data_IF_836637026233
#
_entry.id   IF_836637026233
#
_cell.length_a   1.000
_cell.length_b   1.000
_cell.length_c   1.000
_cell.angle_alpha   90.00
_cell.angle_beta   90.00
_cell.angle_gamma   90.00
#
_symmetry.space_group_name_H-M   'P 1'
#
loop_
_entity.id
_entity.type
_entity.pdbx_description
1 polymer ?
#
# COMPACT_ATOMS: atom_id res chain seq x y z
N UNK A 1 -2.05 -19.20 -9.74
CA UNK A 1 -1.53 -17.31 -9.77
C UNK A 1 -0.12 -17.04 -8.85
N UNK A 2 1.02 -16.56 -9.76
CA UNK A 2 2.30 -17.12 -9.45
C UNK A 2 2.80 -15.59 -7.96
N UNK A 3 1.92 -14.47 -8.32
CA UNK A 3 2.04 -13.52 -7.75
C UNK A 3 0.88 -12.73 -7.10
N UNK A 4 1.03 -11.88 -6.16
CA UNK A 4 -0.18 -11.19 -5.32
C UNK A 4 0.17 -9.82 -5.07
N UNK A 5 -0.61 -8.76 -5.25
CA UNK A 5 -0.63 -7.19 -5.02
C UNK A 5 -1.71 -7.17 -3.69
N UNK A 6 -1.63 -6.67 -2.67
CA UNK A 6 -2.40 -6.01 -1.30
C UNK A 6 -2.27 -4.74 -1.64
N UNK A 7 -3.17 -3.90 -1.66
CA UNK A 7 -3.43 -2.78 -0.70
C UNK A 7 -3.33 -2.48 0.14
N UNK A 8 -2.22 -2.38 0.97
CA UNK A 8 -2.31 -2.36 2.30
C UNK A 8 -2.23 -0.69 2.26
N UNK A 9 -1.91 0.70 1.96
CA UNK A 9 -2.00 1.81 1.55
C UNK A 9 -1.07 2.18 3.06
N UNK A 10 -1.77 1.67 3.96
CA UNK A 10 -0.31 2.27 5.33
C UNK A 10 -0.76 1.24 6.17
N UNK A 11 0.41 0.87 7.38
CA UNK A 11 0.25 -0.02 8.07
C UNK A 11 -1.09 0.91 9.52
N UNK A 12 -0.41 2.08 9.63
CA UNK A 12 -1.25 2.83 11.09
C UNK A 12 -2.82 2.84 10.65
N UNK A 13 -3.70 2.34 12.13
CA UNK A 13 -4.77 2.19 12.28
C UNK A 13 -5.99 3.31 11.61
N UNK A 14 -4.97 4.44 12.19
CA UNK A 14 -5.83 5.97 12.13
C UNK A 14 -5.56 6.27 10.34
N UNK A 15 -4.82 6.17 9.91
CA UNK A 15 -4.33 7.00 8.85
C UNK A 15 -5.02 5.96 7.32
N UNK A 16 -5.27 4.64 8.10
CA UNK A 16 -6.29 3.59 7.11
C UNK A 16 -7.58 4.15 7.71
N UNK A 17 -7.91 4.32 8.72
CA UNK A 17 -9.37 4.93 8.66
C UNK A 17 -9.55 5.86 8.07
N UNK A 18 -8.74 6.95 7.90
CA UNK A 18 -8.91 8.12 7.53
C UNK A 18 -9.34 8.06 5.81
N UNK A 19 -8.81 6.88 5.00
CA UNK A 19 -9.37 6.57 3.28
C UNK A 19 -9.79 5.58 3.34
N UNK A 20 -10.67 5.37 4.64
CA UNK A 20 -12.11 4.00 4.37
C UNK A 20 -11.77 2.72 4.48
N UNK A 21 -10.21 2.57 5.03
CA UNK A 21 -9.94 1.23 5.73
C UNK A 21 -10.33 0.82 6.98
N UNK A 22 -11.20 -0.15 7.16
CA UNK A 22 -11.24 -0.48 8.92
C UNK A 22 -10.31 -1.82 9.67
N UNK A 23 -9.63 -2.61 8.73
CA UNK A 23 -9.46 -3.27 9.16
C UNK A 23 -7.69 -2.56 10.17
N UNK A 24 -7.70 -2.93 11.33
CA UNK A 24 -6.63 -2.06 12.03
C UNK A 24 -5.09 -2.96 11.68
N UNK A 25 -3.72 -2.12 11.89
CA UNK A 25 -2.69 -2.46 11.72
C UNK A 25 -2.26 -4.59 11.83
N UNK A 26 -2.98 -4.73 13.09
CA UNK A 26 -3.09 -6.16 13.79
C UNK A 26 -3.35 -7.10 12.67
N UNK A 27 -4.76 -6.36 12.41
CA UNK A 27 -5.05 -7.30 11.65
C UNK A 27 -4.65 -7.59 10.02
N UNK A 28 -4.30 -6.72 9.69
CA UNK A 28 -3.22 -6.29 8.19
C UNK A 28 -1.95 -7.41 8.56
N UNK A 29 -1.35 -7.01 9.53
CA UNK A 29 -0.17 -7.88 9.58
C UNK A 29 -0.32 -9.72 9.47
N UNK A 30 -1.85 -9.68 10.89
CA UNK A 30 -2.02 -11.37 10.70
C UNK A 30 -2.35 -12.26 9.30
N UNK A 31 -2.65 -10.88 8.17
CA UNK A 31 -3.23 -11.90 6.94
C UNK A 31 -2.57 -11.76 6.03
N UNK A 32 -0.95 -11.07 6.29
CA UNK A 32 0.14 -11.01 5.22
C UNK A 32 0.58 -12.13 6.08
N UNK A 33 0.86 -12.64 7.63
CA UNK A 33 1.65 -13.58 7.57
C UNK A 33 1.14 -15.17 6.96
N UNK A 34 -0.44 -14.64 7.29
CA UNK A 34 -1.28 -15.97 7.07
C UNK A 34 -1.11 -16.06 5.08
N UNK A 35 -1.20 -15.62 4.34
CA UNK A 35 -0.51 -15.54 2.76
C UNK A 35 0.98 -15.57 2.78
N UNK A 36 1.46 -15.51 3.35
CA UNK A 36 3.49 -16.05 3.53
C UNK A 36 3.53 -17.22 4.07
N UNK A 37 2.65 -17.63 5.18
CA UNK A 37 2.69 -19.65 5.44
C UNK A 37 2.12 -19.99 4.64
N UNK A 38 0.88 -19.64 3.12
CA UNK A 38 0.56 -20.19 2.43
C UNK A 38 1.24 -20.48 1.39
N UNK A 39 2.72 -19.78 1.26
CA UNK A 39 3.79 -20.19 0.56
C UNK A 39 3.63 -20.46 -0.89
N UNK A 40 2.34 -20.31 -1.43
CA UNK A 40 2.17 -20.87 -2.83
C UNK A 40 2.55 -19.34 -4.24
N UNK A 41 2.68 -17.91 -3.91
CA UNK A 41 2.65 -16.90 -4.30
C UNK A 41 3.65 -16.03 -3.65
N UNK A 42 3.85 -15.14 -5.02
CA UNK A 42 4.58 -14.37 -4.12
C UNK A 42 3.76 -12.74 -3.92
N UNK A 43 3.91 -12.67 -2.91
CA UNK A 43 3.03 -11.29 -1.74
C UNK A 43 4.17 -9.96 -1.56
N UNK A 44 3.06 -9.36 -2.93
CA UNK A 44 3.95 -7.85 -3.10
C UNK A 44 2.72 -6.95 -2.19
N UNK A 45 3.13 -5.88 -1.25
CA UNK A 45 2.02 -4.90 -0.67
C UNK A 45 2.03 -3.54 -1.52
N UNK A 46 1.26 -2.73 -1.52
CA UNK A 46 1.10 -1.47 -2.05
C UNK A 46 0.92 -0.52 -1.05
N UNK A 47 1.93 0.52 -0.79
CA UNK A 47 1.61 1.38 0.39
C UNK A 47 1.45 2.69 -0.72
N UNK A 48 0.77 3.53 -0.21
CA UNK A 48 0.53 5.34 -0.27
C UNK A 48 1.09 6.17 1.16
N UNK A 49 1.88 6.97 0.22
CA UNK A 49 2.83 8.31 0.98
C UNK A 49 1.93 9.30 1.13
N UNK A 50 1.94 10.42 1.63
CA UNK A 50 1.06 11.60 1.44
C UNK A 50 -0.45 11.45 2.18
N UNK A 51 -0.97 10.11 2.90
CA UNK A 51 -2.02 10.19 3.00
C UNK A 51 -2.34 11.57 4.26
N UNK A 52 -3.89 11.84 3.99
CA UNK A 52 -4.80 12.76 5.17
C UNK A 52 -4.10 11.79 6.74
N UNK A 53 -3.27 12.60 7.36
CA UNK A 53 -3.17 12.68 8.66
C UNK A 53 -1.54 11.78 9.21
N UNK A 54 -1.30 11.49 7.58
CA UNK A 54 0.49 10.78 7.65
C UNK A 54 1.25 11.57 7.76
N UNK A 55 1.91 11.20 8.95
CA UNK A 55 3.17 12.46 9.41
C UNK A 55 4.28 11.75 8.49
N UNK A 56 6.04 11.88 8.74
CA UNK A 56 6.95 11.29 8.48
C UNK A 56 7.02 10.62 9.21
N UNK A 57 7.29 10.27 10.68
CA UNK A 57 7.04 9.20 11.44
C UNK A 57 6.46 7.95 11.40
N UNK A 58 5.02 7.74 10.95
CA UNK A 58 4.48 7.37 10.35
C UNK A 58 4.27 6.36 9.29
N UNK A 59 5.09 7.55 8.60
CA UNK A 59 5.79 6.75 6.86
C UNK A 59 7.06 6.31 7.16
N UNK A 60 7.87 6.27 8.24
CA UNK A 60 8.85 5.12 8.78
C UNK A 60 8.36 4.19 9.14
N UNK A 61 7.05 4.39 10.05
CA UNK A 61 6.69 3.44 10.42
C UNK A 61 6.37 2.25 9.79
N UNK A 62 5.46 2.67 8.83
CA UNK A 62 4.69 2.22 7.49
C UNK A 62 5.73 1.04 6.87
N UNK A 63 6.93 1.55 7.17
CA UNK A 63 8.05 1.20 5.89
C UNK A 63 9.08 -0.02 6.66
N UNK A 64 8.96 0.35 8.15
CA UNK A 64 9.64 -0.81 9.00
C UNK A 64 8.42 -2.01 9.21
N UNK A 65 7.31 -1.62 9.49
CA UNK A 65 6.12 -2.89 9.16
C UNK A 65 6.59 -3.54 7.75
N UNK A 66 6.52 -3.07 6.73
CA UNK A 66 7.00 -3.46 5.02
C UNK A 66 8.00 -4.32 5.76
N UNK A 67 9.21 -3.98 6.03
CA UNK A 67 10.26 -4.80 6.47
C UNK A 67 10.13 -6.24 7.09
N UNK A 68 9.51 -5.93 8.68
CA UNK A 68 9.46 -6.98 9.28
C UNK A 68 7.99 -7.90 8.96
N UNK A 69 7.22 -7.56 8.18
CA UNK A 69 6.33 -8.56 7.49
C UNK A 69 6.97 -9.87 6.38
N UNK A 70 8.06 -9.28 6.18
CA UNK A 70 8.54 -10.35 5.21
C UNK A 70 7.92 -10.88 3.64
N UNK A 71 7.00 -9.53 3.33
CA UNK A 71 6.89 -9.47 2.46
C UNK A 71 7.69 -9.78 1.16
N UNK A 72 7.34 -10.46 0.08
CA UNK A 72 8.47 -10.55 -1.07
C UNK A 72 8.66 -9.24 -2.07
N UNK A 73 8.09 -8.08 -1.91
CA UNK A 73 8.15 -6.57 -2.68
C UNK A 73 7.06 -5.99 -1.99
N UNK A 74 7.26 -4.68 -2.29
CA UNK A 74 6.08 -3.46 -2.09
C UNK A 74 6.25 -2.30 -3.39
N UNK A 75 5.44 -1.71 -3.52
CA UNK A 75 5.00 -0.53 -4.37
C UNK A 75 4.78 0.63 -3.82
N UNK A 76 5.67 1.39 -3.77
CA UNK A 76 5.38 3.05 -2.59
C UNK A 76 4.90 4.19 -3.80
N UNK A 77 3.33 4.36 -3.71
CA UNK A 77 2.66 5.44 -4.42
C UNK A 77 2.52 6.59 -4.16
N UNK A 78 2.60 7.72 -4.46
CA UNK A 78 2.40 8.92 -4.06
C UNK A 78 0.93 8.99 -4.28
N UNK A 79 0.38 9.63 -3.30
CA UNK A 79 -0.93 10.48 -3.03
C UNK A 79 -1.52 10.92 -4.41
N UNK A 80 -2.28 10.83 -4.88
CA UNK A 80 -3.33 11.96 -6.39
C UNK A 80 -4.04 11.92 -5.68
N UNK A 81 -4.44 13.15 -5.29
CA UNK A 81 -6.19 14.03 -4.59
C UNK A 81 -6.78 14.49 -5.75
N UNK A 82 -7.66 13.47 -6.66
CA UNK A 82 -8.16 14.16 -7.92
C UNK A 82 -9.15 14.88 -7.31
N UNK A 83 -9.80 16.52 -7.89
CA UNK A 83 -10.96 17.07 -7.92
C UNK A 83 -12.34 16.05 -8.32
N UNK A 84 -12.56 16.41 -7.31
CA UNK A 84 -14.42 15.57 -7.34
C UNK A 84 -13.95 14.53 -6.58
N UNK A 85 -13.24 13.80 -6.08
CA UNK A 85 -13.27 12.21 -5.79
C UNK A 85 -13.59 13.08 -3.96
N UNK A 86 -14.20 11.54 -3.71
CA UNK A 86 -14.48 11.47 -2.29
C UNK A 86 -13.90 12.12 -1.04
N UNK A 87 -11.97 11.78 -1.59
CA UNK A 87 -11.64 12.39 -0.25
C UNK A 87 -10.89 13.44 -0.79
N UNK A 88 -11.55 14.26 -2.19
CA UNK A 88 -10.83 15.66 -1.98
C UNK A 88 -12.58 16.07 -1.31
N UNK A 89 -13.82 15.79 -1.67
CA UNK A 89 -14.82 16.27 -0.70
C UNK A 89 -14.17 16.26 0.43
N UNK A 90 -14.14 14.94 1.50
CA UNK A 90 -13.96 15.09 2.88
C UNK A 90 -12.71 15.91 3.14
N UNK A 91 -11.43 16.28 2.59
CA UNK A 91 -11.04 17.35 2.76
C UNK A 91 -11.27 18.31 2.80
N UNK A 92 -11.98 19.03 2.20
CA UNK A 92 -12.78 19.94 1.97
C UNK A 92 -13.72 20.59 2.73
N UNK A 93 -14.78 19.26 3.48
CA UNK A 93 -15.70 19.69 3.93
C UNK A 93 -14.87 19.67 5.67
N UNK A 94 -13.45 19.13 5.88
CA UNK A 94 -12.54 19.22 6.85
C UNK A 94 -13.27 17.82 7.57
N UNK A 95 -13.94 17.22 6.94
CA UNK A 95 -13.76 15.53 7.58
C UNK A 95 -12.48 14.67 8.07
N UNK A 96 -11.31 14.93 7.28
CA UNK A 96 -10.38 14.50 7.36
C UNK A 96 -9.59 15.70 7.14
N UNK A 97 -8.50 15.56 7.89
CA UNK A 97 -7.15 16.94 7.56
C UNK A 97 -6.23 16.73 6.32
N UNK A 98 -5.69 17.67 5.53
CA UNK A 98 -5.67 17.68 4.56
C UNK A 98 -4.44 16.19 4.04
N UNK A 99 -4.20 16.23 3.07
CA UNK A 99 -3.17 15.25 2.31
C UNK A 99 -2.09 16.26 2.55
N UNK A 100 -0.46 15.65 2.53
CA UNK A 100 0.78 16.20 2.79
C UNK A 100 0.66 16.64 1.33
N UNK A 101 1.48 17.77 1.61
CA UNK A 101 1.90 19.49 0.29
C UNK A 101 2.84 18.43 0.03
N UNK A 102 3.59 19.03 -1.61
CA UNK A 102 3.79 18.40 -2.60
C UNK A 102 5.70 17.71 -1.70
N UNK A 103 6.23 19.04 -1.20
CA UNK A 103 7.67 19.42 -0.92
C UNK A 103 7.93 18.08 0.07
N UNK A 104 6.35 17.47 1.20
CA UNK A 104 6.61 16.78 2.26
C UNK A 104 6.59 15.24 1.48
N UNK A 105 5.41 15.25 0.50
CA UNK A 105 5.61 13.85 -0.44
C UNK A 105 7.24 13.67 -1.15
N UNK A 106 7.83 14.45 -1.46
CA UNK A 106 9.21 14.86 -2.30
C UNK A 106 9.67 14.17 -0.69
N UNK A 107 9.68 14.43 0.09
CA UNK A 107 10.86 14.01 1.37
C UNK A 107 10.40 12.53 2.08
N UNK A 108 9.04 12.14 2.09
CA UNK A 108 8.59 10.71 1.85
C UNK A 108 8.89 9.86 1.04
N UNK A 109 9.26 10.13 -0.55
CA UNK A 109 9.79 9.42 -1.29
C UNK A 109 10.83 9.07 -1.33
N UNK A 110 12.07 9.97 -1.07
CA UNK A 110 13.15 10.25 -1.07
C UNK A 110 13.89 8.98 0.47
N UNK A 111 12.95 9.56 1.52
CA UNK A 111 12.99 8.52 2.35
C UNK A 111 13.01 6.86 2.26
N UNK A 112 11.76 6.78 1.52
CA UNK A 112 11.16 5.34 1.84
C UNK A 112 12.03 4.64 -0.17
N UNK A 113 12.79 5.59 -0.79
CA UNK A 113 13.26 5.17 -1.76
C UNK A 113 14.70 4.33 -0.86
N UNK A 114 15.67 5.71 -0.16
CA UNK A 114 16.83 5.30 0.44
C UNK A 114 16.65 4.23 1.72
N UNK A 115 15.68 4.19 2.19
CA UNK A 115 15.35 2.97 3.44
C UNK A 115 15.87 1.61 3.03
N UNK A 116 14.82 1.59 1.61
CA UNK A 116 14.61 0.04 1.20
C UNK A 116 15.89 -0.39 0.50
N UNK A 117 16.38 0.96 -0.34
CA UNK A 117 17.89 0.58 -0.68
C UNK A 117 18.61 -0.10 0.03
N UNK A 118 18.73 0.64 1.27
CA UNK A 118 19.69 0.13 2.29
C UNK A 118 19.44 -1.08 2.53
N UNK A 119 18.58 -1.65 2.82
CA UNK A 119 17.85 -2.85 3.65
C UNK A 119 17.87 -4.56 2.38
N UNK A 120 18.45 -4.53 1.37
CA UNK A 120 18.75 -5.21 0.78
C UNK A 120 17.29 -5.51 -0.38
N UNK A 121 16.44 -4.52 -0.85
CA UNK A 121 15.59 -4.60 -1.67
C UNK A 121 16.03 -4.04 -2.97
N UNK A 122 15.44 -4.51 -4.06
CA UNK A 122 16.19 -4.28 -5.51
C UNK A 122 14.99 -3.71 -6.11
N UNK A 123 14.94 -2.22 -6.30
CA UNK A 123 13.89 -1.34 -7.41
C UNK A 123 14.14 -1.60 -8.86
N UNK A 124 13.02 -2.01 -8.55
CA UNK A 124 12.72 -3.16 -9.73
C UNK A 124 12.07 -2.04 -11.52
N UNK A 125 11.39 -1.03 -10.54
CA UNK A 125 11.24 -0.12 -11.46
C UNK A 125 10.62 1.62 -10.63
N UNK A 126 10.34 2.42 -10.95
CA UNK A 126 10.23 3.97 -10.53
C UNK A 126 9.73 3.47 -9.15
N UNK A 127 8.38 2.64 -8.76
CA UNK A 127 7.62 2.64 -7.88
C UNK A 127 7.80 0.86 -6.64
N UNK A 128 8.27 0.06 -7.70
CA UNK A 128 8.62 -1.14 -7.12
C UNK A 128 9.64 -1.45 -6.85
N UNK A 129 9.70 -2.02 -5.33
CA UNK A 129 11.01 -2.81 -5.05
C UNK A 129 10.55 -4.46 -4.41
N UNK A 130 11.54 -5.47 -4.67
CA UNK A 130 11.68 -6.95 -4.28
C UNK A 130 12.33 -7.13 -3.25
N UNK A 131 11.91 -7.78 -2.48
CA UNK A 131 12.78 -8.03 -1.28
C UNK A 131 13.77 -9.15 -2.00
N UNK A 132 13.59 -10.09 -3.15
CA UNK A 132 14.07 -11.84 -3.74
C UNK A 132 13.97 -11.45 -5.01
N UNK A 133 14.47 -12.90 -5.40
CA UNK A 133 15.05 -13.23 -6.90
C UNK A 133 13.56 -13.30 -7.28
N UNK A 134 12.96 -14.41 -6.73
CA UNK A 134 11.40 -14.92 -7.11
C UNK A 134 10.36 -13.93 -7.53
N UNK A 135 10.39 -12.59 -6.55
CA UNK A 135 9.74 -11.62 -6.95
C UNK A 135 10.29 -11.15 -8.56
N UNK A 136 11.75 -10.61 -8.11
CA UNK A 136 12.19 -10.06 -9.37
C UNK A 136 11.93 -10.74 -10.58
N UNK A 137 12.04 -12.19 -10.67
CA UNK A 137 11.62 -12.80 -12.18
C UNK A 137 10.35 -12.79 -12.36
N UNK A 138 9.58 -12.76 -11.39
CA UNK A 138 7.95 -13.02 -11.70
C UNK A 138 7.36 -11.64 -12.41
N UNK A 139 8.27 -10.55 -11.72
CA UNK A 139 7.88 -8.61 -11.90
C UNK A 139 8.49 -9.12 -13.69
N UNK A 140 9.32 -9.18 -13.89
CA UNK A 140 10.04 -8.93 -15.45
C UNK A 140 9.59 -9.90 -16.82
N UNK A 141 8.63 -11.38 -15.93
CA UNK A 141 7.75 -12.30 -16.85
C UNK A 141 6.95 -11.45 -17.27
N UNK A 142 5.71 -10.75 -15.99
CA UNK A 142 4.71 -10.15 -16.21
C UNK A 142 4.95 -8.82 -17.16
N UNK A 143 5.77 -8.11 -17.08
CA UNK A 143 6.24 -6.78 -17.97
C UNK A 143 6.56 -6.83 -19.13
N UNK A 144 7.27 -7.95 -19.36
CA UNK A 144 7.47 -8.26 -20.75
C UNK A 144 6.61 -9.26 -21.84
N UNK A 145 5.76 -9.98 -21.16
CA UNK A 145 4.16 -10.41 -21.39
C UNK A 145 2.87 -9.49 -21.63
N UNK A 146 3.28 -7.96 -21.32
CA UNK A 146 2.50 -6.79 -21.26
C UNK A 146 1.20 -6.68 -20.69
N UNK A 147 1.31 -8.15 -19.76
CA UNK A 147 -0.19 -8.47 -18.61
C UNK A 147 -0.51 -6.48 -17.98
N UNK A 148 -1.53 -6.37 -18.03
CA UNK A 148 -1.28 -4.57 -17.20
C UNK A 148 -1.40 -5.37 -15.78
N UNK A 149 -0.31 -5.07 -14.69
CA UNK A 149 -0.37 -4.77 -13.45
C UNK A 149 -1.52 -4.43 -12.90
N UNK A 150 -2.72 -4.85 -12.94
CA UNK A 150 -3.87 -4.20 -11.91
C UNK A 150 -3.57 -4.57 -11.06
N UNK A 151 -3.56 -3.81 -9.51
CA UNK A 151 -3.41 -4.33 -7.89
C UNK A 151 -5.26 -4.56 -8.15
N UNK A 152 -5.21 -5.54 -8.09
CA UNK A 152 -6.36 -6.37 -7.44
C UNK A 152 -6.74 -5.55 -5.88
N UNK A 153 -6.81 -5.09 -5.34
CA UNK A 153 -7.06 -4.05 -3.92
C UNK A 153 -8.48 -4.11 -4.39
N UNK A 154 -9.18 -4.71 -4.53
CA UNK A 154 -10.43 -5.30 -4.39
C UNK A 154 -10.70 -4.32 -3.19
N UNK A 155 -11.79 -3.63 -3.30
CA UNK A 155 -12.42 -3.00 -1.98
C UNK A 155 -13.73 -4.00 -1.64
N UNK A 156 -13.15 -5.26 -0.68
CA UNK A 156 -13.41 -6.00 -0.05
C UNK A 156 -14.34 -5.05 1.18
N UNK A 157 -14.84 -4.31 0.87
CA UNK A 157 -15.65 -3.54 1.32
C UNK A 157 -17.62 -4.39 1.60
N UNK A 158 -17.47 -5.65 1.56
CA UNK A 158 -18.24 -6.48 1.76
C UNK A 158 -19.50 -5.50 3.09
N UNK A 159 -19.95 -4.79 2.15
CA UNK A 159 -21.71 -4.49 3.46
C UNK A 159 -22.07 -5.74 3.27
N UNK A 160 -22.40 -6.46 3.98
CA UNK A 160 -23.24 -7.43 4.30
C UNK A 160 -24.15 -6.88 5.13
N UNK A 161 -25.52 -7.43 5.07
CA UNK A 161 -26.25 -7.14 5.60
C UNK A 161 -27.54 -5.37 5.65
N UNK A 162 -28.72 -5.30 5.32
CA UNK A 162 -29.77 -4.37 5.44
C UNK A 162 -30.97 -4.10 4.49
N UNK A 163 -31.66 -5.18 4.34
CA UNK A 163 -32.88 -5.91 3.77
C UNK A 163 -34.09 -4.65 3.97
N UNK A 164 -35.01 -4.17 3.36
CA UNK A 164 -36.11 -4.50 3.44
C UNK A 164 -36.82 -3.24 2.38
N UNK A 165 -38.54 -3.14 2.44
CA UNK A 165 -38.95 -3.83 1.23
C UNK A 165 -40.00 -2.97 0.35
N UNK A 166 -40.36 -3.39 -0.75
CA UNK A 166 -42.07 -2.59 -1.34
C UNK A 166 -43.12 -3.98 -1.79
#
# INVERSE_FOLDING_TARGET
>A
VNRMSIGVQSFNTEVRQMVGRLDTKETVLERLATLKAYGQCSVVIDLIYGLPGQTMEVWEQDLADLVSSGVDGADLYQLNVFDGSDLNKDIANGKVPAAATTAMQGDMFEFGRKYLDERSYRRLSAAHWSANNRERSLYNILAKAGVPMFPFGSGAGGNVDGSAPS
#
